data_IF_335044385999
#
_entry.id   IF_335044385999
#
_cell.length_a   1.000
_cell.length_b   1.000
_cell.length_c   1.000
_cell.angle_alpha   90.00
_cell.angle_beta   90.00
_cell.angle_gamma   90.00
#
_symmetry.space_group_name_H-M   'P 1'
#
loop_
_entity.id
_entity.type
_entity.pdbx_description
1 polymer ?
#
# COMPACT_ATOMS: atom_id res chain seq x y z
N UNK A 1 -0.99 22.27 -22.38
CA UNK A 1 -0.25 22.17 -21.38
C UNK A 1 0.12 22.79 -20.13
N UNK A 2 -0.64 22.62 -19.08
CA UNK A 2 -0.06 23.47 -18.16
C UNK A 2 0.97 23.45 -17.23
N UNK A 3 2.08 23.97 -17.30
CA UNK A 3 3.57 23.45 -16.90
C UNK A 3 3.24 23.73 -15.54
N UNK A 4 2.84 24.42 -15.02
CA UNK A 4 2.48 24.84 -13.34
C UNK A 4 2.30 23.77 -12.53
N UNK A 5 1.08 22.93 -12.65
CA UNK A 5 0.29 22.06 -12.41
C UNK A 5 1.29 20.95 -12.76
N UNK A 6 1.92 20.37 -13.64
CA UNK A 6 2.96 19.16 -13.67
C UNK A 6 3.91 19.54 -12.49
N UNK A 7 4.23 20.62 -12.33
CA UNK A 7 5.28 20.69 -10.98
C UNK A 7 4.66 20.20 -9.74
N UNK A 8 3.44 21.10 -9.54
CA UNK A 8 3.52 20.86 -7.83
C UNK A 8 1.95 19.47 -7.95
N UNK A 9 1.81 18.58 -9.17
CA UNK A 9 0.67 17.67 -8.56
C UNK A 9 1.53 16.48 -9.75
N UNK A 10 0.63 15.32 -9.08
CA UNK A 10 0.58 14.00 -9.71
C UNK A 10 -0.56 13.70 -10.55
N UNK A 11 -1.00 13.17 -11.90
CA UNK A 11 -1.63 12.97 -12.38
C UNK A 11 -2.04 11.54 -12.12
N UNK A 12 -2.87 11.11 -11.71
CA UNK A 12 -3.36 9.97 -10.91
C UNK A 12 -4.60 9.37 -11.89
N UNK A 13 -4.87 10.04 -12.98
CA UNK A 13 -5.36 8.88 -14.16
C UNK A 13 -4.03 8.24 -14.99
N UNK A 14 -2.88 9.27 -15.17
CA UNK A 14 -2.06 8.80 -15.71
C UNK A 14 -1.62 7.77 -15.03
N UNK A 15 -1.32 7.74 -13.82
CA UNK A 15 -0.52 6.74 -13.01
C UNK A 15 -1.74 5.66 -12.87
N UNK A 16 -2.93 5.53 -13.15
CA UNK A 16 -4.18 4.44 -13.09
C UNK A 16 -3.36 3.79 -14.44
N UNK A 17 -4.01 4.59 -15.51
CA UNK A 17 -3.62 3.81 -17.16
C UNK A 17 -1.96 3.33 -16.78
N UNK A 18 -1.45 3.64 -16.40
CA UNK A 18 0.04 2.91 -16.52
C UNK A 18 -0.03 2.11 -15.21
N UNK A 19 -0.52 1.68 -14.67
CA UNK A 19 -0.55 0.68 -13.75
C UNK A 19 0.19 0.60 -13.05
N UNK A 20 0.40 1.81 -12.34
CA UNK A 20 1.29 2.50 -11.23
C UNK A 20 0.77 2.60 -10.08
N UNK A 21 -0.74 2.72 -9.63
CA UNK A 21 -1.67 2.73 -9.05
C UNK A 21 -1.48 1.27 -8.08
N UNK A 22 -1.24 1.13 -7.03
CA UNK A 22 -1.87 -0.21 -6.15
C UNK A 22 -3.67 -0.70 -6.47
N UNK A 23 -3.97 -1.98 -6.78
CA UNK A 23 -5.10 -1.91 -7.20
C UNK A 23 -5.56 -2.20 -5.88
N UNK A 24 -6.83 -0.96 -6.16
CA UNK A 24 -7.52 -0.83 -5.13
C UNK A 24 -8.36 -2.05 -5.03
N UNK A 25 -8.74 -2.73 -3.55
CA UNK A 25 -9.69 -4.13 -3.17
C UNK A 25 -10.16 -3.68 -1.75
N UNK A 26 -11.42 -3.45 -1.90
CA UNK A 26 -12.28 -3.16 -0.70
C UNK A 26 -12.52 -1.63 -1.22
N UNK A 27 -13.53 -1.02 0.15
CA UNK A 27 -13.50 0.10 -0.11
C UNK A 27 -14.70 0.62 -1.35
N UNK A 28 -15.65 -0.20 -2.18
CA UNK A 28 -16.22 0.08 -2.86
C UNK A 28 -17.65 0.90 -2.55
N UNK A 29 -18.04 0.85 -1.34
CA UNK A 29 -19.40 1.84 -0.88
C UNK A 29 -18.35 2.99 -0.85
N UNK A 30 -17.08 3.49 -0.33
CA UNK A 30 -16.62 4.93 -0.36
C UNK A 30 -16.78 5.26 -1.36
N UNK A 31 -15.66 4.37 -2.78
CA UNK A 31 -15.48 5.07 -3.86
C UNK A 31 -16.94 5.19 -4.22
N UNK A 32 -17.45 4.39 -4.04
CA UNK A 32 -19.32 4.88 -4.94
C UNK A 32 -19.84 6.49 -4.42
N UNK A 33 -19.97 6.21 -2.93
CA UNK A 33 -20.19 7.37 -2.47
C UNK A 33 -19.07 8.63 -2.94
N UNK A 34 -17.77 8.86 -3.10
CA UNK A 34 -17.51 9.96 -3.93
C UNK A 34 -17.68 9.99 -4.63
N UNK A 35 -17.91 8.73 -6.41
CA UNK A 35 -18.63 9.15 -7.18
C UNK A 35 -19.83 9.57 -7.30
N UNK A 36 -21.06 9.39 -6.54
CA UNK A 36 -22.27 10.01 -6.43
C UNK A 36 -21.93 11.31 -5.69
N UNK A 37 -21.03 11.95 -5.01
CA UNK A 37 -21.06 13.19 -4.42
C UNK A 37 -20.50 13.77 -5.85
N UNK A 38 -19.49 13.44 -6.49
CA UNK A 38 -19.03 14.37 -7.41
C UNK A 38 -19.67 14.50 -8.34
N UNK A 39 -20.65 13.63 -9.45
CA UNK A 39 -21.75 13.78 -10.05
C UNK A 39 -23.01 14.87 -9.83
N UNK A 40 -23.11 15.59 -8.78
CA UNK A 40 -24.07 16.31 -8.22
C UNK A 40 -24.07 17.89 -8.37
N UNK A 41 -25.05 18.26 -8.52
CA UNK A 41 -25.13 19.65 -9.00
C UNK A 41 -25.26 20.59 -7.87
N UNK A 42 -24.72 20.90 -6.50
CA UNK A 42 -24.55 20.96 -5.31
C UNK A 42 -23.68 20.71 -4.39
N UNK A 43 -23.07 20.89 -3.48
CA UNK A 43 -22.41 20.34 -2.57
C UNK A 43 -21.51 19.30 -3.14
N UNK A 44 -20.57 19.29 -4.23
CA UNK A 44 -20.14 18.20 -5.34
C UNK A 44 -18.33 17.81 -4.85
N UNK A 45 -18.49 18.60 -3.68
CA UNK A 45 -16.92 18.69 -3.33
C UNK A 45 -16.84 17.29 -1.84
N UNK A 46 -16.02 17.45 -1.71
CA UNK A 46 -15.67 16.27 -0.29
C UNK A 46 -14.89 16.29 0.57
N UNK A 47 -14.76 16.27 1.99
CA UNK A 47 -13.90 15.88 3.13
C UNK A 47 -13.63 13.98 2.89
N UNK A 48 -12.76 13.30 2.67
CA UNK A 48 -12.35 11.81 2.51
C UNK A 48 -11.96 12.23 4.20
N UNK A 49 -12.67 11.83 5.45
CA UNK A 49 -12.71 11.92 6.85
C UNK A 49 -11.76 10.10 7.02
N UNK A 50 -10.83 10.11 7.39
CA UNK A 50 -9.99 8.80 7.96
C UNK A 50 -9.43 8.83 9.55
N UNK A 51 -10.16 7.54 9.89
CA UNK A 51 -9.76 7.46 11.40
C UNK A 51 -8.68 6.52 11.37
N UNK A 52 -8.24 5.88 10.44
CA UNK A 52 -7.71 4.33 9.59
C UNK A 52 -6.30 4.92 9.33
N UNK A 53 -4.87 4.53 9.49
CA UNK A 53 -3.64 4.67 8.40
C UNK A 53 -3.86 3.92 7.00
N UNK A 54 -5.31 3.59 6.47
CA UNK A 54 -5.74 3.34 5.06
C UNK A 54 -5.45 4.79 4.57
N UNK A 55 -5.17 4.33 3.15
CA UNK A 55 -4.06 6.32 2.88
C UNK A 55 -5.42 6.68 1.35
N UNK A 56 -5.70 7.73 2.27
CA UNK A 56 -6.34 8.64 1.25
C UNK A 56 -5.71 8.40 -0.52
N UNK A 57 -4.39 7.79 -0.69
CA UNK A 57 -3.64 7.84 -1.95
C UNK A 57 -5.00 6.33 -2.28
N UNK A 58 -5.53 5.60 -1.31
CA UNK A 58 -5.68 3.96 -1.64
C UNK A 58 -7.42 4.22 -2.35
N UNK A 59 -8.30 5.06 -1.51
CA UNK A 59 -9.73 5.94 -2.23
C UNK A 59 -9.12 6.21 -3.55
N UNK A 60 -8.87 7.66 -3.36
CA UNK A 60 -8.53 8.34 -5.03
C UNK A 60 -7.71 7.66 -5.78
N UNK A 61 -7.05 6.39 -5.40
CA UNK A 61 -6.56 5.27 -6.74
C UNK A 61 -7.73 4.58 -6.93
N UNK A 62 -8.92 4.27 -6.25
CA UNK A 62 -9.63 3.51 -6.53
C UNK A 62 -10.81 4.13 -7.79
N UNK A 63 -10.64 5.34 -7.10
CA UNK A 63 -11.50 6.21 -8.42
C UNK A 63 -10.99 6.77 -9.54
N UNK A 64 -9.52 6.97 -9.40
CA UNK A 64 -9.26 7.36 -10.75
C UNK A 64 -8.91 5.73 -11.43
N UNK A 65 -8.95 5.20 -10.81
CA UNK A 65 -9.02 3.29 -11.91
C UNK A 65 -10.15 3.26 -11.98
N UNK A 66 -11.14 3.34 -11.40
CA UNK A 66 -12.62 3.27 -12.18
C UNK A 66 -13.04 4.10 -13.36
N UNK A 67 -12.49 5.54 -12.86
CA UNK A 67 -12.96 6.38 -13.87
C UNK A 67 -11.83 5.91 -15.68
N UNK A 68 -10.55 5.40 -15.12
CA UNK A 68 -9.91 5.07 -16.81
C UNK A 68 -10.54 3.58 -17.29
N UNK A 69 -11.02 2.73 -16.37
CA UNK A 69 -12.20 1.66 -16.37
C UNK A 69 -13.28 1.77 -17.03
N UNK A 70 -13.74 3.25 -17.52
CA UNK A 70 -15.20 3.63 -17.60
C UNK A 70 -15.98 3.00 -17.11
N UNK A 71 -15.87 2.36 -15.72
CA UNK A 71 -16.52 2.30 -14.70
C UNK A 71 -17.77 3.28 -14.07
N UNK A 72 -17.66 4.76 -14.70
CA UNK A 72 -18.67 5.70 -13.71
C UNK A 72 -19.52 6.54 -15.04
N UNK A 73 -20.45 7.22 -14.50
CA UNK A 73 -20.63 8.02 -14.96
C UNK A 73 -20.37 9.01 -16.68
N UNK A 74 -20.75 9.18 -17.61
CA UNK A 74 -20.09 10.00 -18.62
C UNK A 74 -19.79 11.57 -18.27
N UNK A 75 -20.59 12.22 -17.05
CA UNK A 75 -21.08 13.36 -16.81
C UNK A 75 -19.66 13.42 -15.69
N UNK A 76 -18.89 12.16 -14.94
CA UNK A 76 -17.77 12.31 -14.37
C UNK A 76 -16.46 13.60 -15.02
N UNK A 77 -16.13 14.21 -14.25
CA UNK A 77 -14.58 14.44 -14.42
C UNK A 77 -13.22 13.87 -14.75
N UNK A 78 -13.55 14.35 -16.14
CA UNK A 78 -12.22 13.30 -16.63
C UNK A 78 -10.68 13.84 -16.32
N UNK A 79 -10.03 14.59 -15.41
CA UNK A 79 -8.87 14.77 -14.92
C UNK A 79 -8.89 14.69 -13.24
N UNK A 80 -8.24 14.03 -12.78
CA UNK A 80 -7.68 13.88 -11.18
C UNK A 80 -6.25 14.37 -11.51
N UNK A 81 -6.11 15.23 -10.30
CA UNK A 81 -4.75 15.37 -9.80
C UNK A 81 -4.60 15.49 -8.35
N UNK A 82 -3.39 14.88 -7.86
CA UNK A 82 -3.29 15.13 -6.26
C UNK A 82 -2.02 15.84 -6.21
N UNK A 83 -2.32 17.40 -5.39
CA UNK A 83 -1.82 18.20 -4.91
C UNK A 83 -0.35 18.30 -4.35
N UNK A 84 0.69 18.13 -4.51
CA UNK A 84 1.45 18.09 -3.41
C UNK A 84 1.90 19.71 -2.56
N UNK A 85 1.82 19.48 -1.38
CA UNK A 85 1.46 21.03 -0.64
C UNK A 85 2.40 21.00 0.03
N UNK A 86 3.01 19.90 0.33
CA UNK A 86 4.53 19.86 0.88
C UNK A 86 5.98 20.61 0.14
N UNK A 87 5.77 20.16 -1.70
CA UNK A 87 6.67 20.79 -2.38
C UNK A 87 6.31 22.19 -3.03
N UNK A 88 5.02 22.85 -2.68
CA UNK A 88 4.85 23.75 -2.48
C UNK A 88 5.31 24.94 -1.85
N UNK A 89 5.31 24.40 -0.33
CA UNK A 89 5.84 25.23 0.68
C UNK A 89 7.26 25.32 0.90
N UNK A 90 7.65 24.06 0.34
CA UNK A 90 9.20 24.21 -0.02
C UNK A 90 10.19 25.10 -0.79
N UNK A 91 8.92 25.15 -1.46
CA UNK A 91 9.37 26.10 -2.86
C UNK A 91 9.04 27.94 -2.67
N UNK A 92 8.72 27.80 -1.55
CA UNK A 92 8.10 29.54 -0.94
C UNK A 92 8.57 30.28 0.65
N UNK A 93 8.96 31.17 0.23
CA UNK A 93 9.48 31.52 1.64
C UNK A 93 8.56 32.66 2.57
N UNK A 94 7.52 32.77 1.97
CA UNK A 94 6.45 33.08 2.52
C UNK A 94 5.17 32.85 1.88
N UNK A 95 3.98 33.14 3.13
CA UNK A 95 2.59 33.01 3.14
C UNK A 95 2.23 33.77 1.62
N UNK A 96 2.48 35.10 1.56
CA UNK A 96 2.48 35.24 -0.17
C UNK A 96 2.85 34.94 -1.11
N UNK A 97 4.20 34.01 -1.22
CA UNK A 97 4.46 33.50 -2.10
C UNK A 97 3.71 31.87 -2.49
N UNK A 98 3.40 32.12 -1.48
CA UNK A 98 2.17 30.00 -1.64
C UNK A 98 1.20 30.85 -1.85
N UNK A 99 0.10 31.82 -1.50
CA UNK A 99 -0.85 32.10 -2.21
C UNK A 99 -1.14 32.55 -3.97
N UNK A 100 0.54 33.55 -4.48
CA UNK A 100 0.66 33.28 -5.49
C UNK A 100 0.97 32.34 -6.57
N UNK A 101 1.54 31.25 -5.72
CA UNK A 101 1.80 30.01 -6.26
C UNK A 101 0.58 28.96 -6.57
N UNK A 102 -0.19 29.15 -5.55
CA UNK A 102 -1.78 28.43 -5.67
C UNK A 102 -2.86 29.45 -6.99
N UNK A 103 -2.47 30.35 -6.18
CA UNK A 103 -3.43 31.28 -7.47
C UNK A 103 -3.24 30.73 -9.28
N UNK A 104 -1.67 31.00 -9.56
CA UNK A 104 -1.24 30.87 -10.72
C UNK A 104 -1.45 29.27 -11.35
N UNK A 105 -1.97 28.20 -10.33
CA UNK A 105 -1.84 26.70 -10.70
C UNK A 105 -3.74 26.71 -10.65
N UNK A 106 -4.21 27.34 -9.79
CA UNK A 106 -5.71 27.34 -9.90
C UNK A 106 -6.57 28.61 -11.67
N UNK A 107 -5.53 29.23 -11.72
CA UNK A 107 -5.78 30.02 -12.84
C UNK A 107 -4.96 28.93 -14.20
N UNK A 108 -4.40 28.29 -14.16
CA UNK A 108 -4.33 27.35 -15.27
C UNK A 108 -4.73 26.26 -15.22
N UNK A 109 -5.88 26.16 -14.63
CA UNK A 109 -7.15 25.17 -14.92
C UNK A 109 -8.31 25.42 -15.50
N UNK A 110 -8.51 26.88 -15.57
CA UNK A 110 -9.38 27.30 -16.47
C UNK A 110 -9.01 28.97 -16.37
N UNK A 111 -8.57 29.77 -17.40
CA UNK A 111 -8.54 31.11 -17.47
C UNK A 111 -8.91 32.13 -17.27
N UNK A 112 -9.00 32.14 -15.77
CA UNK A 112 -10.06 33.28 -14.84
C UNK A 112 -8.77 34.21 -14.61
N UNK A 113 -9.10 35.58 -15.30
CA UNK A 113 -8.50 36.56 -14.68
C UNK A 113 -9.38 37.44 -13.82
N UNK A 114 -8.29 37.65 -13.04
CA UNK A 114 -8.25 39.03 -12.11
C UNK A 114 -8.99 38.98 -10.42
N UNK A 115 -9.41 37.88 -10.46
CA UNK A 115 -9.10 37.59 -8.94
C UNK A 115 -8.09 37.49 -7.90
N UNK A 116 -7.92 38.84 -7.16
CA UNK A 116 -6.96 38.88 -6.30
C UNK A 116 -7.19 37.89 -4.57
N UNK A 117 -8.30 37.83 -4.64
CA UNK A 117 -8.41 36.45 -2.98
C UNK A 117 -8.65 35.71 -3.73
N UNK A 118 -7.68 34.51 -3.32
CA UNK A 118 -7.84 33.14 -3.66
C UNK A 118 -9.32 32.71 -3.06
N UNK A 119 -10.27 32.76 -2.00
CA UNK A 119 -11.34 32.54 -0.95
C UNK A 119 -12.35 33.31 -2.79
N UNK A 120 -12.31 34.08 -2.89
CA UNK A 120 -13.75 34.14 -3.83
C UNK A 120 -12.77 33.93 -5.16
N UNK A 121 -11.59 33.43 -5.85
CA UNK A 121 -11.48 32.15 -6.76
C UNK A 121 -12.46 31.36 -6.44
N UNK A 122 -11.78 30.72 -5.41
CA UNK A 122 -12.38 29.27 -5.32
C UNK A 122 -13.86 28.83 -4.99
N UNK A 123 -14.50 29.86 -4.53
CA UNK A 123 -16.02 30.24 -4.75
C UNK A 123 -16.61 30.21 -5.92
N UNK A 124 -16.12 31.36 -6.88
CA UNK A 124 -16.24 31.45 -8.44
C UNK A 124 -15.96 30.22 -8.98
N UNK A 125 -15.14 29.28 -8.44
CA UNK A 125 -14.66 27.75 -9.30
C UNK A 125 -15.97 26.91 -9.30
N UNK A 126 -16.21 27.10 -7.44
CA UNK A 126 -17.35 25.99 -7.51
C UNK A 126 -18.48 26.02 -7.41
N UNK A 127 -19.25 27.69 -7.86
CA UNK A 127 -19.96 27.80 -8.33
C UNK A 127 -20.12 27.63 -9.45
N UNK A 128 -19.81 27.42 -10.27
CA UNK A 128 -19.29 27.22 -12.08
C UNK A 128 -19.47 25.76 -12.08
N UNK A 129 -19.15 24.92 -11.18
CA UNK A 129 -18.26 23.30 -11.13
C UNK A 129 -17.45 22.85 -11.83
N UNK A 130 -16.49 24.10 -12.09
CA UNK A 130 -15.16 24.18 -12.68
C UNK A 130 -14.01 23.91 -12.15
N UNK A 131 -14.10 23.26 -10.85
CA UNK A 131 -13.18 22.72 -9.74
C UNK A 131 -14.04 22.09 -8.85
N UNK A 132 -13.65 20.36 -9.25
CA UNK A 132 -13.61 19.59 -7.99
C UNK A 132 -12.87 19.42 -7.14
N UNK A 133 -13.33 19.67 -5.80
CA UNK A 133 -12.16 19.73 -4.86
C UNK A 133 -12.30 18.31 -3.87
N UNK A 134 -10.92 17.65 -4.07
CA UNK A 134 -11.34 16.36 -2.93
C UNK A 134 -10.26 16.58 -1.65
N UNK A 135 -10.68 17.14 -0.50
CA UNK A 135 -9.68 17.00 0.86
C UNK A 135 -9.68 15.86 1.91
N UNK A 136 -8.59 15.54 1.61
CA UNK A 136 -7.81 14.84 3.50
C UNK A 136 -7.87 15.11 4.42
N UNK A 137 -8.83 14.69 5.42
CA UNK A 137 -8.76 14.82 6.50
C UNK A 137 -8.23 13.91 7.89
N UNK A 138 -7.26 13.95 8.35
CA UNK A 138 -7.17 12.60 9.56
C UNK A 138 -8.11 12.53 10.56
N UNK A 139 -8.91 13.35 11.18
CA UNK A 139 -9.97 12.77 12.42
C UNK A 139 -11.24 13.79 11.95
N UNK A 140 -12.46 13.37 12.35
CA UNK A 140 -13.46 13.99 12.68
C UNK A 140 -13.59 15.49 13.08
N UNK A 141 -12.61 15.50 14.34
CA UNK A 141 -12.10 16.80 14.81
C UNK A 141 -11.62 17.73 14.01
N UNK A 142 -10.86 17.26 13.50
CA UNK A 142 -10.24 18.61 12.45
C UNK A 142 -11.17 18.74 11.31
N UNK A 143 -11.96 17.92 10.62
CA UNK A 143 -13.37 18.51 9.94
C UNK A 143 -14.12 18.94 10.27
N UNK A 144 -14.69 19.33 11.98
CA UNK A 144 -15.38 19.90 12.41
C UNK A 144 -15.05 21.43 12.97
N UNK A 145 -13.57 21.46 13.11
CA UNK A 145 -13.39 22.76 13.06
C UNK A 145 -12.81 23.80 12.03
N UNK A 146 -12.89 23.16 10.90
CA UNK A 146 -12.78 23.73 9.30
C UNK A 146 -14.14 24.47 9.23
N UNK A 147 -15.07 23.48 9.08
CA UNK A 147 -16.13 23.59 8.93
C UNK A 147 -16.98 24.42 9.79
N UNK A 148 -16.91 24.99 11.72
CA UNK A 148 -16.99 25.73 12.09
C UNK A 148 -16.55 26.94 11.88
N UNK A 149 -15.59 26.74 11.11
CA UNK A 149 -14.68 27.81 10.71
C UNK A 149 -14.73 28.84 9.87
N UNK A 150 -15.34 28.11 8.73
CA UNK A 150 -15.61 28.94 6.88
C UNK A 150 -16.85 27.99 6.64
N UNK A 151 -17.85 29.15 6.26
CA UNK A 151 -19.14 29.24 5.55
C UNK A 151 -18.86 28.99 4.06
N UNK A 152 -17.81 28.26 3.89
CA UNK A 152 -17.59 27.70 1.95
C UNK A 152 -17.71 26.02 1.92
N UNK A 153 -17.24 25.61 3.23
CA UNK A 153 -17.02 24.65 3.59
C UNK A 153 -18.38 23.79 3.81
N UNK A 154 -19.42 24.22 4.34
CA UNK A 154 -20.69 23.60 4.41
C UNK A 154 -21.78 24.03 3.32
N UNK A 155 -21.18 25.25 2.91
CA UNK A 155 -22.11 25.25 1.28
C UNK A 155 -21.52 24.57 0.04
N UNK A 156 -20.18 23.62 0.16
CA UNK A 156 -19.80 23.54 -1.41
C UNK A 156 -19.26 21.93 -1.01
N UNK A 157 -19.24 21.43 0.55
CA UNK A 157 -18.74 20.41 0.59
C UNK A 157 -19.47 19.37 1.07
N UNK A 158 -19.63 17.97 1.49
CA UNK A 158 -19.78 16.82 2.26
C UNK A 158 -18.79 16.42 2.56
N UNK A 159 -18.74 15.37 3.60
CA UNK A 159 -17.65 14.40 3.85
C UNK A 159 -18.07 12.75 3.58
N UNK A 160 -17.03 12.61 3.12
CA UNK A 160 -16.99 10.97 2.66
C UNK A 160 -16.35 10.10 4.54
N UNK A 161 -16.85 9.31 5.04
CA UNK A 161 -16.43 8.68 6.11
C UNK A 161 -15.47 7.38 5.47
N UNK A 162 -14.39 7.06 5.60
CA UNK A 162 -14.06 6.09 5.83
C UNK A 162 -13.70 4.85 7.26
N UNK A 163 -14.65 4.21 6.72
CA UNK A 163 -14.40 3.14 7.80
C UNK A 163 -13.37 2.30 8.12
N UNK A 164 -13.16 1.65 9.15
CA UNK A 164 -11.80 0.65 9.11
C UNK A 164 -12.11 -0.73 8.46
N UNK A 165 -11.60 -0.90 7.82
CA UNK A 165 -11.05 -2.17 6.99
C UNK A 165 -11.79 -3.37 7.70
N UNK A 166 -12.70 -4.25 7.46
CA UNK A 166 -12.93 -5.79 7.80
C UNK A 166 -12.14 -6.34 7.47
N UNK A 167 -12.21 -7.84 8.38
CA UNK A 167 -11.19 -8.66 8.52
C UNK A 167 -11.53 -9.49 7.59
N UNK A 168 -12.82 -9.11 6.45
CA UNK A 168 -12.79 -10.39 4.96
C UNK A 168 -12.36 -9.35 3.89
N UNK A 169 -12.64 -8.52 4.53
CA UNK A 169 -11.75 -7.41 3.03
C UNK A 169 -10.39 -7.47 2.88
N UNK A 170 -9.87 -7.19 4.42
CA UNK A 170 -8.44 -7.86 4.74
C UNK A 170 -7.89 -8.49 3.93
N UNK A 171 -8.51 -10.08 4.24
CA UNK A 171 -8.16 -10.92 3.50
C UNK A 171 -8.65 -11.18 2.04
N UNK A 172 -9.19 -10.37 1.43
CA UNK A 172 -9.69 -9.78 -0.15
C UNK A 172 -8.00 -9.21 -0.59
N UNK A 173 -7.80 -8.11 0.14
CA UNK A 173 -6.68 -6.99 0.21
C UNK A 173 -5.22 -7.97 0.08
N UNK A 174 -5.19 -9.23 0.92
CA UNK A 174 -4.10 -9.69 1.26
C UNK A 174 -4.03 -10.69 -0.54
N UNK A 175 -5.12 -11.35 -0.59
CA UNK A 175 -5.25 -12.32 -1.74
C UNK A 175 -4.67 -11.78 -3.37
N UNK A 176 -5.21 -9.87 -2.91
CA UNK A 176 -4.63 -9.23 -4.48
C UNK A 176 -3.10 -9.18 -4.15
N UNK A 177 -2.47 -8.98 -3.10
CA UNK A 177 -0.66 -8.50 -2.95
C UNK A 177 -0.34 -10.25 -3.91
N UNK A 178 0.44 -10.14 -4.58
CA UNK A 178 0.88 -11.25 -5.40
C UNK A 178 1.70 -12.44 -4.30
N UNK A 179 1.38 -12.68 -3.23
CA UNK A 179 2.68 -13.75 -2.41
C UNK A 179 1.92 -14.99 -2.84
N UNK A 180 3.02 -15.74 -2.75
CA UNK A 180 3.05 -17.17 -3.11
C UNK A 180 2.55 -17.48 -1.31
N UNK A 181 1.36 -17.45 -0.99
CA UNK A 181 1.26 -18.09 0.75
C UNK A 181 0.40 -18.37 0.47
N UNK A 182 0.30 -20.02 1.76
CA UNK A 182 -1.49 -20.68 1.87
C UNK A 182 -2.32 -19.60 1.92
N UNK A 183 -3.67 -19.87 1.77
CA UNK A 183 -4.65 -18.99 1.48
C UNK A 183 -5.10 -19.58 3.02
N UNK A 184 -5.10 -20.50 3.82
CA UNK A 184 -5.22 -20.43 5.23
C UNK A 184 -4.26 -19.73 6.00
N UNK A 185 -2.92 -19.54 5.47
CA UNK A 185 -2.20 -18.49 6.44
C UNK A 185 -2.56 -17.01 6.40
N UNK A 186 -3.09 -16.99 5.12
CA UNK A 186 -3.65 -15.22 5.05
C UNK A 186 -4.69 -15.03 6.11
N UNK A 187 -6.10 -15.81 5.77
CA UNK A 187 -6.68 -16.27 6.97
C UNK A 187 -6.71 -16.21 8.69
N UNK A 188 -5.25 -16.61 8.79
CA UNK A 188 -5.40 -16.72 10.34
C UNK A 188 -4.54 -15.68 10.30
N UNK A 189 -3.54 -15.04 9.25
CA UNK A 189 -2.82 -13.95 10.20
C UNK A 189 -3.59 -12.85 10.09
N UNK A 190 -4.75 -12.62 9.51
CA UNK A 190 -5.71 -11.46 9.27
C UNK A 190 -6.54 -11.50 10.71
N UNK A 191 -6.77 -12.43 11.49
CA UNK A 191 -7.61 -12.92 12.40
C UNK A 191 -7.02 -13.10 13.72
N UNK A 192 -5.60 -13.47 13.42
CA UNK A 192 -4.46 -13.06 14.66
C UNK A 192 -4.15 -11.18 14.98
N UNK A 193 -3.98 -10.71 13.64
CA UNK A 193 -3.59 -9.04 13.93
C UNK A 193 -4.60 -8.66 14.20
N UNK A 194 -5.99 -8.79 14.30
CA UNK A 194 -7.28 -8.12 14.18
C UNK A 194 -7.65 -8.18 16.06
N UNK A 195 -7.06 -9.40 16.52
CA UNK A 195 -7.19 -9.60 18.02
C UNK A 195 -6.13 -9.33 18.63
N UNK A 196 -4.93 -9.05 18.19
CA UNK A 196 -3.96 -9.31 19.24
C UNK A 196 -3.11 -7.46 18.78
N UNK A 197 -3.37 -7.02 18.15
CA UNK A 197 -2.73 -6.06 17.46
C UNK A 197 -3.82 -4.51 18.15
N UNK A 198 -3.32 -3.99 18.14
CA UNK A 198 -4.55 -2.84 19.05
C UNK A 198 -5.19 -2.00 18.15
N UNK A 199 -6.14 -1.97 18.01
CA UNK A 199 -6.92 -0.35 17.14
C UNK A 199 -5.91 0.75 16.78
N UNK A 200 -6.19 1.64 15.48
CA UNK A 200 -6.78 0.89 14.81
C UNK A 200 -6.46 -0.39 13.82
N UNK A 201 -7.52 -1.41 13.65
CA UNK A 201 -6.87 -2.59 12.67
C UNK A 201 -6.64 -1.89 10.85
N UNK A 202 -5.36 -2.59 10.32
CA UNK A 202 -5.19 -1.66 9.30
C UNK A 202 -4.48 -2.87 8.60
N UNK A 203 -4.72 -3.22 6.84
CA UNK A 203 -4.18 -4.52 6.23
C UNK A 203 -2.74 -4.00 6.27
N UNK A 204 -1.99 -2.63 6.78
CA UNK A 204 -0.57 -2.54 6.44
C UNK A 204 -0.36 -3.34 7.23
N UNK A 205 -0.96 -3.55 8.59
CA UNK A 205 -0.29 -4.50 10.02
C UNK A 205 0.09 -5.64 9.79
N UNK A 206 -1.30 -6.29 8.63
CA UNK A 206 -0.82 -7.54 8.70
C UNK A 206 -0.22 -7.63 7.68
N UNK A 207 0.02 -6.55 6.39
CA UNK A 207 0.49 -6.61 5.11
C UNK A 207 2.16 -7.25 5.89
N UNK A 208 2.62 -6.25 6.76
CA UNK A 208 4.14 -6.01 7.15
C UNK A 208 4.61 -7.11 8.29
N UNK A 209 3.36 -7.98 8.84
CA UNK A 209 3.71 -9.36 9.60
C UNK A 209 3.91 -10.15 8.69
N UNK A 210 3.04 -10.05 7.52
CA UNK A 210 3.09 -11.83 6.47
C UNK A 210 4.94 -11.09 5.72
N UNK A 211 5.24 -10.29 5.34
CA UNK A 211 6.42 -9.84 5.00
C UNK A 211 7.31 -10.22 6.10
N UNK A 212 7.67 -9.93 7.42
CA UNK A 212 8.32 -10.46 8.22
C UNK A 212 8.57 -11.66 8.15
N UNK A 213 7.22 -12.68 8.56
CA UNK A 213 7.30 -13.90 8.34
C UNK A 213 7.99 -14.39 7.12
N UNK A 214 7.59 -13.60 5.87
CA UNK A 214 8.54 -14.27 4.27
C UNK A 214 10.05 -13.89 4.49
N UNK A 215 10.75 -12.72 5.20
CA UNK A 215 11.89 -12.92 5.56
C UNK A 215 12.67 -13.85 6.30
N UNK A 216 11.93 -14.12 7.61
CA UNK A 216 12.20 -14.86 8.26
C UNK A 216 12.47 -16.38 8.15
N UNK A 217 11.30 -17.22 7.31
CA UNK A 217 11.14 -18.08 6.65
C UNK A 217 12.61 -18.21 5.63
N UNK A 218 12.66 -17.51 4.80
CA UNK A 218 13.37 -17.05 3.47
C UNK A 218 15.11 -17.43 4.03
N UNK A 219 14.89 -16.75 5.24
CA UNK A 219 16.37 -16.80 6.07
C UNK A 219 16.79 -17.74 6.69
N UNK A 220 15.48 -18.52 7.46
CA UNK A 220 15.86 -20.05 7.66
C UNK A 220 16.17 -21.39 6.68
N UNK A 221 15.63 -21.14 5.50
CA UNK A 221 15.56 -21.57 4.68
C UNK A 221 17.27 -21.90 3.85
N UNK A 222 17.51 -20.88 3.89
CA UNK A 222 19.05 -20.20 3.59
C UNK A 222 20.29 -21.12 4.51
N UNK A 223 19.80 -20.72 5.56
CA UNK A 223 20.53 -21.44 6.70
C UNK A 223 20.87 -22.95 6.97
N UNK A 224 19.36 -23.33 6.22
CA UNK A 224 19.20 -24.99 6.18
C UNK A 224 19.93 -25.48 5.45
N UNK A 225 20.15 -24.51 3.78
CA UNK A 225 21.16 -25.11 2.89
C UNK A 225 22.09 -25.24 2.93
N UNK A 226 22.38 -23.74 3.91
CA UNK A 226 24.16 -24.19 3.81
C UNK A 226 24.37 -25.03 4.90
N UNK A 227 23.93 -25.78 6.27
CA UNK A 227 24.01 -26.86 6.82
C UNK A 227 23.70 -28.08 6.12
N UNK A 228 23.19 -28.52 5.07
CA UNK A 228 23.30 -29.70 4.48
C UNK A 228 24.71 -29.00 3.60
N UNK A 229 25.08 -28.27 2.69
CA UNK A 229 25.94 -28.42 2.08
C UNK A 229 27.55 -28.53 2.98
N UNK A 230 27.06 -28.05 4.66
CA UNK A 230 28.60 -28.77 5.31
C UNK A 230 28.45 -30.40 5.72
N UNK A 231 27.24 -30.22 5.85
CA UNK A 231 26.85 -32.12 5.92
C UNK A 231 27.87 -32.63 4.55
N UNK A 232 27.27 -32.25 4.04
CA UNK A 232 28.09 -33.06 2.34
C UNK A 232 29.23 -33.13 2.34
N UNK A 233 29.94 -31.82 2.41
CA UNK A 233 30.89 -31.58 2.84
C UNK A 233 32.32 -32.94 3.37
N UNK A 234 30.92 -32.97 4.63
CA UNK A 234 32.13 -33.74 5.63
C UNK A 234 31.77 -34.91 5.76
N UNK A 235 30.56 -35.46 4.76
CA UNK A 235 30.20 -36.93 4.10
C UNK A 235 31.78 -37.14 3.38
N UNK A 236 31.95 -36.27 2.10
CA UNK A 236 32.72 -36.72 1.10
C UNK A 236 34.54 -36.34 2.09
N UNK A 237 34.47 -35.61 2.85
CA UNK A 237 35.66 -35.44 3.92
C UNK A 237 36.29 -37.22 5.13
N UNK A 238 34.83 -37.73 5.12
CA UNK A 238 34.94 -38.88 5.83
C UNK A 238 35.33 -40.46 4.94
N UNK A 239 33.83 -39.76 3.62
CA UNK A 239 34.14 -41.13 2.85
C UNK A 239 36.20 -41.37 2.25
N UNK A 240 36.83 -40.26 1.84
CA UNK A 240 37.74 -39.99 1.32
C UNK A 240 38.98 -40.81 2.87
N UNK A 241 38.46 -40.45 3.92
CA UNK A 241 39.33 -41.14 5.16
C UNK A 241 39.23 -42.13 5.00
N UNK A 242 37.96 -43.09 4.70
CA UNK A 242 37.48 -44.50 4.91
C UNK A 242 38.66 -44.97 3.51
N UNK A 243 38.45 -44.41 2.61
CA UNK A 243 39.61 -44.82 1.09
C UNK A 243 40.42 -44.76 1.14
N UNK A 244 41.49 -44.17 2.22
CA UNK A 244 42.95 -43.89 2.88
C UNK A 244 43.38 -44.69 3.88
N UNK A 245 42.18 -45.39 4.60
CA UNK A 245 42.65 -46.47 5.56
C UNK A 245 43.00 -47.78 5.14
N UNK A 246 43.95 -48.28 5.61
CA UNK A 246 44.13 -49.68 5.65
C UNK A 246 43.11 -50.64 6.36
N UNK A 247 43.27 -51.70 5.99
CA UNK A 247 42.58 -53.02 6.37
C UNK A 247 42.93 -53.08 8.36
N UNK A 248 44.03 -52.78 8.11
CA UNK A 248 44.78 -53.06 9.65
C UNK A 248 43.80 -52.28 11.32
N UNK A 249 43.10 -50.90 10.58
CA UNK A 249 42.85 -50.01 11.09
C UNK A 249 41.14 -50.01 11.82
N UNK A 250 40.49 -51.66 11.68
CA UNK A 250 39.31 -51.97 11.82
C UNK A 250 38.46 -51.55 13.13
N UNK A 251 39.26 -50.92 13.70
CA UNK A 251 38.18 -50.36 14.88
C UNK A 251 38.30 -48.56 14.83
N UNK A 252 39.14 -47.83 13.94
CA UNK A 252 39.43 -46.80 13.59
C UNK A 252 37.91 -46.75 12.11
N UNK A 253 38.19 -47.95 11.00
CA UNK A 253 36.86 -47.82 10.17
C UNK A 253 36.03 -47.69 10.70
N UNK A 254 35.66 -48.41 11.80
CA UNK A 254 33.97 -48.89 12.54
C UNK A 254 33.81 -47.21 13.55
N UNK A 255 34.51 -47.00 13.87
CA UNK A 255 34.06 -45.51 14.19
C UNK A 255 33.58 -44.45 13.38
N UNK A 256 34.31 -44.57 12.24
CA UNK A 256 33.96 -43.50 11.03
C UNK A 256 33.45 -43.93 10.52
N UNK A 257 33.38 -45.10 10.36
CA UNK A 257 31.58 -45.88 9.51
C UNK A 257 30.07 -45.31 10.20
N UNK A 258 30.71 -45.04 11.81
CA UNK A 258 29.04 -44.90 12.78
C UNK A 258 29.12 -42.95 12.54
N UNK A 259 30.16 -42.66 12.89
CA UNK A 259 29.70 -40.89 12.39
C UNK A 259 29.12 -40.79 11.14
N UNK A 260 29.90 -41.47 9.84
CA UNK A 260 29.09 -41.34 8.68
C UNK A 260 27.86 -41.51 8.15
N UNK A 261 26.93 -43.06 8.78
CA UNK A 261 25.90 -43.56 9.23
C UNK A 261 25.19 -42.09 9.61
N UNK A 262 25.42 -41.36 10.87
CA UNK A 262 24.51 -40.40 11.39
C UNK A 262 24.61 -39.17 11.18
N UNK A 263 25.64 -38.96 9.91
CA UNK A 263 25.99 -37.48 8.99
C UNK A 263 24.69 -38.15 7.70
N UNK A 264 25.03 -39.32 7.17
CA UNK A 264 23.64 -39.35 6.48
C UNK A 264 22.33 -39.31 6.73
N UNK A 265 21.72 -39.78 7.74
CA UNK A 265 21.02 -39.84 8.38
C UNK A 265 20.35 -38.27 8.71
N UNK A 266 21.07 -37.67 9.12
CA UNK A 266 20.76 -36.12 9.41
C UNK A 266 20.52 -35.70 8.23
N UNK A 267 21.26 -35.84 7.64
CA UNK A 267 21.71 -35.18 5.41
C UNK A 267 20.29 -35.62 5.15
N UNK A 268 19.37 -36.83 5.39
CA UNK A 268 17.98 -37.46 4.68
C UNK A 268 17.19 -37.17 5.73
N UNK A 269 16.86 -36.59 6.56
CA UNK A 269 16.07 -35.70 7.42
C UNK A 269 15.90 -34.23 7.01
N UNK A 270 17.27 -33.87 7.06
CA UNK A 270 17.03 -32.12 6.63
C UNK A 270 16.53 -32.24 5.38
N UNK A 271 16.80 -33.20 4.35
CA UNK A 271 16.39 -32.87 3.08
C UNK A 271 14.83 -33.32 3.01
N UNK A 272 14.16 -33.85 3.40
CA UNK A 272 12.91 -34.48 3.44
C UNK A 272 12.26 -33.34 3.81
N UNK A 273 13.08 -32.79 4.84
CA UNK A 273 12.09 -31.04 5.77
C UNK A 273 12.00 -30.33 4.51
N UNK A 274 13.16 -29.90 3.91
CA UNK A 274 13.38 -29.15 2.75
C UNK A 274 12.43 -29.39 1.78
N UNK A 275 12.37 -30.73 1.59
CA UNK A 275 11.52 -30.75 0.24
C UNK A 275 9.63 -30.89 0.82
N UNK A 276 9.34 -31.04 1.80
CA UNK A 276 8.63 -30.60 2.58
C UNK A 276 7.92 -29.28 2.51
N UNK A 277 9.14 -28.10 2.74
CA UNK A 277 8.62 -26.82 2.85
C UNK A 277 8.81 -26.33 1.53
N UNK A 278 9.40 -26.99 0.15
CA UNK A 278 9.00 -26.43 -1.14
C UNK A 278 7.86 -27.10 -1.92
N UNK A 279 7.11 -27.70 -1.30
CA UNK A 279 5.65 -28.25 -1.97
C UNK A 279 4.36 -27.75 -1.29
N UNK A 280 5.11 -26.75 -0.69
CA UNK A 280 3.88 -25.58 0.11
C UNK A 280 3.78 -24.48 -0.78
#
# INVERSE_FOLDING_TARGET
>A
SCPNIRKYSIDLLYLAREGKLNNVLGHDSEIRQCIQILIQKRKNNFFLIEDSRVTETTILGGLAQRIVDQKVPDIMPRRLFALNMQALITDTTSRNELEKSLRFILKDIKNLTDVKNIINLLKLLFDHDKLHCIIGTRTLSEYRKYNETNSIFEKYFQYVLVKETSVNDCILILRGVKLLILDLALVTAAGLTNRYIPNPYSPEKTIDLIKEICKNTKERMTNQSKRINELQQKESELNDKIGNLSNEENEKLKQVGKELNLIKSNYYLEKEYINKLKNF
#
